data_IF_664083313003
#
_entry.id   IF_664083313003
#
_cell.length_a   1.000
_cell.length_b   1.000
_cell.length_c   1.000
_cell.angle_alpha   90.00
_cell.angle_beta   90.00
_cell.angle_gamma   90.00
#
_symmetry.space_group_name_H-M   'P 1'
#
loop_
_entity.id
_entity.type
_entity.pdbx_description
1 polymer ?
#
# COMPACT_ATOMS: atom_id res chain seq x y z
N UNK A 1 7.34 20.31 -4.75
CA UNK A 1 6.22 19.47 -3.95
C UNK A 1 6.21 19.92 -2.58
N UNK A 2 7.26 20.26 -1.65
CA UNK A 2 7.12 20.88 -0.04
C UNK A 2 6.21 22.23 -0.61
N UNK A 3 6.94 22.98 -1.26
CA UNK A 3 6.53 24.44 -1.51
C UNK A 3 4.90 24.04 -1.92
N UNK A 4 4.92 23.53 -2.64
CA UNK A 4 3.15 23.35 -3.23
C UNK A 4 1.83 23.26 -1.90
N UNK A 5 2.95 22.11 -1.23
CA UNK A 5 1.85 21.91 0.42
C UNK A 5 2.18 22.97 0.92
N UNK A 6 3.14 23.50 1.24
CA UNK A 6 3.51 24.45 2.20
C UNK A 6 1.90 25.69 1.99
N UNK A 7 2.29 26.27 0.28
CA UNK A 7 1.06 27.42 -0.34
C UNK A 7 -0.16 26.96 0.06
N UNK A 8 -0.30 25.63 -0.23
CA UNK A 8 -2.22 25.16 0.47
C UNK A 8 -2.54 25.13 1.34
N UNK A 9 -1.48 25.05 2.32
CA UNK A 9 -1.49 25.35 3.79
C UNK A 9 -1.97 26.56 4.62
N UNK A 10 -1.11 27.38 3.27
CA UNK A 10 -1.03 29.01 4.07
C UNK A 10 -3.07 29.33 3.58
N UNK A 11 -3.31 28.73 2.85
CA UNK A 11 -4.49 28.93 2.15
C UNK A 11 -6.00 27.96 2.89
N UNK A 12 -5.61 27.37 3.79
CA UNK A 12 -6.50 26.70 4.50
C UNK A 12 -6.97 24.99 4.18
N UNK A 13 -5.91 24.97 2.72
CA UNK A 13 -6.65 23.80 1.93
C UNK A 13 -5.83 22.81 2.38
N UNK A 14 -6.53 21.53 3.10
CA UNK A 14 -5.97 20.28 3.09
C UNK A 14 -4.85 19.40 1.57
N UNK A 15 -4.05 18.80 1.90
CA UNK A 15 -3.77 18.19 0.76
C UNK A 15 -3.92 16.77 0.89
N UNK A 16 -4.55 16.02 -0.11
CA UNK A 16 -4.29 14.55 0.32
C UNK A 16 -3.86 13.67 -1.11
N UNK A 17 -2.86 12.99 -0.93
CA UNK A 17 -2.35 11.93 -1.90
C UNK A 17 -2.79 10.68 -2.54
N UNK A 18 -3.48 10.68 -3.64
CA UNK A 18 -3.63 9.41 -4.33
C UNK A 18 -2.01 8.58 -3.80
N UNK A 19 -2.47 6.96 -2.99
CA UNK A 19 -1.79 5.99 -2.98
C UNK A 19 -1.54 4.95 -3.41
N UNK A 20 -0.89 4.30 -4.56
CA UNK A 20 -1.23 3.39 -5.51
C UNK A 20 -0.15 2.34 -5.18
N UNK A 21 -0.51 1.63 -3.79
CA UNK A 21 0.01 1.10 -2.87
C UNK A 21 -0.22 -0.90 -3.07
N UNK A 22 -1.22 -1.01 -4.01
CA UNK A 22 -1.72 -2.30 -4.23
C UNK A 22 -0.82 -2.89 -5.18
N UNK A 23 -0.22 -2.30 -6.07
CA UNK A 23 1.27 -3.35 -7.03
C UNK A 23 2.00 -2.32 -7.10
N UNK A 24 3.13 -2.75 -8.41
CA UNK A 24 4.37 -2.10 -8.46
C UNK A 24 4.83 -3.10 -10.02
N UNK A 25 5.25 -1.95 -11.20
CA UNK A 25 5.72 -2.33 -11.94
C UNK A 25 7.21 -3.49 -11.77
N UNK A 26 7.69 -4.41 -12.89
CA UNK A 26 8.58 -5.02 -12.57
C UNK A 26 10.04 -4.34 -12.55
N UNK A 27 10.13 -3.30 -13.25
CA UNK A 27 10.92 -1.95 -12.67
C UNK A 27 11.09 -1.80 -11.08
N UNK A 28 10.29 -1.66 -10.32
CA UNK A 28 10.64 -1.62 -8.75
C UNK A 28 11.55 -2.15 -8.39
N UNK A 29 12.94 -1.65 -7.63
CA UNK A 29 13.84 -2.20 -6.97
C UNK A 29 13.34 -3.71 -5.76
N UNK A 30 12.35 -3.10 -5.50
CA UNK A 30 11.85 -4.69 -4.76
C UNK A 30 11.42 -5.57 -5.67
N UNK A 31 10.57 -5.29 -6.75
CA UNK A 31 10.61 -6.58 -7.47
C UNK A 31 12.31 -6.89 -7.92
N UNK A 32 13.03 -6.07 -8.45
CA UNK A 32 14.18 -6.90 -8.96
C UNK A 32 14.76 -7.42 -8.39
N UNK A 33 14.65 -7.04 -6.56
CA UNK A 33 15.48 -7.82 -5.55
C UNK A 33 15.37 -9.55 -5.76
N UNK A 34 14.00 -9.70 -5.88
CA UNK A 34 13.63 -10.74 -6.13
C UNK A 34 13.08 -11.57 -7.16
N UNK A 35 13.48 -11.01 -8.54
CA UNK A 35 12.65 -11.95 -9.75
C UNK A 35 12.95 -13.07 -10.54
N UNK A 36 12.30 -13.88 -10.81
CA UNK A 36 12.17 -14.64 -11.40
C UNK A 36 12.06 -14.41 -13.19
N UNK A 37 13.44 -14.50 -13.70
CA UNK A 37 13.69 -14.12 -14.99
C UNK A 37 12.87 -15.77 -15.73
N UNK A 38 13.02 -16.59 -15.17
CA UNK A 38 12.34 -17.79 -16.13
C UNK A 38 11.09 -17.30 -16.04
N UNK A 39 10.07 -16.76 -15.59
CA UNK A 39 8.58 -16.99 -15.24
C UNK A 39 7.93 -15.37 -15.89
N UNK A 40 9.11 -14.50 -15.24
CA UNK A 40 8.70 -13.31 -15.82
C UNK A 40 7.79 -12.50 -14.62
N UNK A 41 8.20 -12.63 -13.57
CA UNK A 41 7.27 -12.57 -12.37
C UNK A 41 8.36 -12.51 -10.70
N UNK A 42 7.35 -11.54 -10.02
CA UNK A 42 8.28 -12.03 -8.57
C UNK A 42 8.19 -13.71 -8.06
N UNK A 43 9.27 -13.83 -7.68
CA UNK A 43 10.03 -15.09 -7.21
C UNK A 43 9.44 -15.46 -5.87
N UNK A 44 8.64 -17.21 -5.79
CA UNK A 44 7.95 -17.36 -4.46
C UNK A 44 8.46 -16.90 -3.40
N UNK A 45 10.16 -16.85 -3.05
CA UNK A 45 10.79 -16.18 -2.18
C UNK A 45 10.28 -14.83 -1.62
N UNK A 46 9.82 -13.84 -2.91
CA UNK A 46 9.71 -12.51 -2.15
C UNK A 46 9.10 -12.34 -1.33
N UNK A 47 9.79 -11.49 -0.30
CA UNK A 47 8.95 -10.79 1.06
C UNK A 47 7.80 -9.51 1.33
N UNK A 48 7.74 -8.97 -0.71
CA UNK A 48 6.88 -8.19 -1.07
C UNK A 48 5.66 -8.30 -1.82
N UNK A 49 6.28 -9.08 -2.91
CA UNK A 49 4.87 -9.49 -3.69
C UNK A 49 4.59 -10.89 -3.46
N UNK A 50 2.96 -11.45 -3.88
CA UNK A 50 2.30 -12.42 -4.36
C UNK A 50 2.95 -12.87 -6.07
N UNK A 51 3.28 -14.23 -6.22
CA UNK A 51 3.96 -14.43 -7.04
C UNK A 51 2.47 -14.35 -8.60
N UNK A 52 1.28 -14.39 -8.34
CA UNK A 52 0.42 -13.97 -8.64
C UNK A 52 -0.24 -13.76 -7.56
N UNK A 53 -0.99 -12.81 -8.54
CA UNK A 53 -2.48 -11.68 -7.78
C UNK A 53 -3.20 -12.48 -7.39
N UNK A 54 -4.09 -12.27 -6.02
CA UNK A 54 -4.73 -12.72 -5.40
C UNK A 54 -6.19 -12.24 -6.00
N UNK A 55 -6.29 -11.12 -7.11
CA UNK A 55 -7.77 -10.51 -7.44
C UNK A 55 -8.00 -10.36 -8.54
N UNK A 56 -9.02 -10.40 -9.33
CA UNK A 56 -8.99 -10.15 -10.61
C UNK A 56 -8.90 -8.55 -11.60
N UNK A 57 -8.52 -8.07 -10.95
CA UNK A 57 -8.10 -6.78 -11.61
C UNK A 57 -6.63 -6.05 -11.38
N UNK A 58 -5.78 -7.26 -11.47
CA UNK A 58 -4.07 -6.93 -11.31
C UNK A 58 -3.78 -6.40 -12.69
N UNK A 59 -3.08 -5.58 -12.45
CA UNK A 59 -2.21 -4.51 -13.96
C UNK A 59 -0.54 -4.55 -13.64
N UNK A 60 -0.22 -4.95 -12.70
CA UNK A 60 1.04 -5.44 -12.39
C UNK A 60 1.57 -6.46 -11.29
N UNK A 61 2.18 -6.23 -10.76
CA UNK A 61 3.10 -7.27 -9.74
C UNK A 61 2.49 -6.59 -8.00
N UNK A 62 0.95 -7.81 -7.89
CA UNK A 62 0.64 -7.44 -6.36
C UNK A 62 1.29 -7.51 -5.19
N UNK A 63 1.11 -6.69 -4.44
CA UNK A 63 1.92 -6.68 -3.46
C UNK A 63 1.40 -7.71 -1.97
N UNK A 64 2.30 -8.70 -1.50
CA UNK A 64 1.51 -9.56 0.42
C UNK A 64 1.22 -8.41 0.87
N UNK A 65 0.31 -7.55 1.16
CA UNK A 65 -0.26 -6.99 2.46
C UNK A 65 -0.05 -7.90 3.83
N UNK A 66 -0.33 -8.78 3.58
CA UNK A 66 -0.15 -9.72 4.77
C UNK A 66 1.15 -9.94 5.61
N UNK A 67 2.46 -9.97 4.85
CA UNK A 67 3.67 -9.73 5.18
C UNK A 67 4.23 -9.06 5.78
N UNK A 68 4.57 -9.04 6.92
CA UNK A 68 5.47 -8.03 7.56
C UNK A 68 6.81 -6.82 6.94
N UNK A 69 7.03 -7.29 5.82
CA UNK A 69 7.84 -6.59 5.34
C UNK A 69 7.26 -5.63 4.32
N UNK A 70 5.51 -5.85 3.63
CA UNK A 70 5.19 -5.32 3.13
C UNK A 70 4.32 -3.93 4.11
N UNK A 71 3.94 -5.03 5.11
CA UNK A 71 3.41 -3.60 6.10
C UNK A 71 4.18 -2.62 6.73
N UNK A 72 5.67 -3.36 6.42
CA UNK A 72 6.85 -1.84 7.02
C UNK A 72 7.26 -1.15 6.28
N UNK A 73 7.43 -1.60 4.90
CA UNK A 73 7.53 -0.63 3.62
C UNK A 73 6.30 0.29 3.67
N UNK A 74 4.75 0.32 3.34
CA UNK A 74 3.68 1.07 3.63
C UNK A 74 3.79 2.11 4.75
N UNK A 75 4.21 1.28 6.03
CA UNK A 75 4.24 2.33 7.24
C UNK A 75 5.60 3.01 6.96
N UNK A 76 6.23 2.81 6.44
CA UNK A 76 7.57 3.95 6.02
C UNK A 76 7.09 5.12 4.80
N UNK A 77 6.81 4.17 3.86
CA UNK A 77 5.74 5.11 2.73
C UNK A 77 4.74 6.60 3.35
N UNK A 78 3.86 5.65 4.85
CA UNK A 78 3.03 6.92 5.15
C UNK A 78 3.69 8.11 5.30
N UNK A 79 4.60 7.33 6.40
CA UNK A 79 5.39 8.07 7.49
C UNK A 79 6.18 9.16 6.91
N UNK A 80 6.95 8.81 5.67
CA UNK A 80 7.87 9.90 5.00
C UNK A 80 6.76 10.88 4.22
N UNK A 81 5.87 10.74 3.68
CA UNK A 81 4.70 11.75 3.21
C UNK A 81 4.26 12.67 4.44
N UNK A 82 3.82 11.72 5.52
CA UNK A 82 2.93 12.82 6.26
C UNK A 82 4.23 13.81 7.15
N UNK A 83 5.74 12.96 7.32
CA UNK A 83 6.09 13.77 8.17
C UNK A 83 7.58 15.09 7.34
N UNK A 84 7.65 14.57 6.26
CA UNK A 84 8.54 15.38 5.48
C UNK A 84 8.23 15.91 4.89
N UNK A 85 6.69 15.77 3.79
CA UNK A 85 5.95 16.56 2.98
C UNK A 85 4.66 17.42 3.71
N UNK A 86 4.50 16.90 5.00
CA UNK A 86 3.32 17.13 5.75
C UNK A 86 1.65 17.25 4.72
N UNK A 87 1.88 16.15 4.29
CA UNK A 87 0.27 15.71 3.66
C UNK A 87 -0.65 15.55 4.84
N UNK A 88 -1.67 16.08 4.41
CA UNK A 88 -3.17 15.73 5.41
C UNK A 88 -3.71 14.36 5.29
N UNK A 89 -3.57 13.45 4.42
CA UNK A 89 -3.64 12.16 4.33
C UNK A 89 -3.51 11.53 2.97
N UNK A 90 -4.32 10.21 2.70
CA UNK A 90 -4.03 9.51 1.82
C UNK A 90 -5.60 9.02 1.39
N UNK A 91 -5.44 8.63 -0.22
CA UNK A 91 -6.43 8.59 -0.77
C UNK A 91 -6.22 7.04 -1.44
N UNK A 92 -6.10 5.46 -1.08
CA UNK A 92 -5.74 4.71 -1.24
C UNK A 92 -6.12 4.21 -2.39
N UNK A 93 -5.60 3.95 -3.67
CA UNK A 93 -5.61 3.41 -4.73
C UNK A 93 -6.56 2.07 -4.75
N UNK A 94 -7.25 1.57 -5.56
CA UNK A 94 -8.21 0.18 -5.56
C UNK A 94 -7.41 -0.60 -4.31
N UNK A 95 -8.55 -0.26 -3.34
CA UNK A 95 -8.03 -0.21 -1.49
C UNK A 95 -8.69 -1.80 -1.15
N UNK A 96 -9.70 -2.28 -2.46
CA UNK A 96 -9.94 -3.75 -2.84
C UNK A 96 -9.14 -4.91 -3.49
N UNK A 97 -8.17 -4.43 -3.93
CA UNK A 97 -6.91 -4.69 -4.49
C UNK A 97 -5.57 -5.32 -3.36
N UNK A 98 -6.07 -4.62 -2.47
CA UNK A 98 -4.93 -5.18 -0.72
C UNK A 98 -5.51 -6.23 -0.03
N UNK A 99 -6.27 -7.25 -0.66
CA UNK A 99 -6.89 -8.23 -0.31
C UNK A 99 -5.49 -9.60 -0.37
N UNK A 100 -5.70 -10.55 0.43
CA UNK A 100 -4.80 -11.54 0.27
C UNK A 100 -5.93 -13.10 -0.10
N UNK A 101 -7.36 -12.70 0.13
CA UNK A 101 -8.37 -13.43 -0.04
C UNK A 101 -8.56 -13.75 -1.56
N UNK A 102 -7.98 -14.69 -1.62
CA UNK A 102 -8.18 -15.54 -3.62
C UNK A 102 -9.45 -15.29 -3.39
N UNK A 103 -10.18 -14.93 -4.92
CA UNK A 103 -11.14 -15.27 -5.13
C UNK A 103 -11.57 -15.39 -6.71
N UNK A 104 -12.18 -16.29 -7.39
CA UNK A 104 -12.30 -17.15 -8.17
C UNK A 104 -13.13 -16.17 -9.30
N UNK A 105 -13.84 -14.71 -9.00
CA UNK A 105 -14.37 -13.77 -9.71
C UNK A 105 -14.82 -13.05 -8.93
N UNK A 106 -15.30 -11.92 -9.48
CA UNK A 106 -15.48 -10.72 -9.12
C UNK A 106 -16.56 -10.06 -7.77
N UNK A 107 -17.78 -11.05 -8.11
CA UNK A 107 -18.52 -11.32 -7.24
C UNK A 107 -18.00 -11.63 -5.66
N UNK A 108 -17.46 -12.50 -5.72
CA UNK A 108 -16.54 -13.09 -4.48
C UNK A 108 -15.68 -11.74 -3.98
N UNK A 109 -14.88 -10.96 -5.01
CA UNK A 109 -14.29 -9.93 -4.56
C UNK A 109 -14.71 -8.80 -4.41
N UNK A 110 -15.72 -8.38 -4.41
CA UNK A 110 -17.03 -7.42 -3.87
C UNK A 110 -17.85 -7.89 -2.65
N UNK A 111 -17.47 -8.80 -2.08
CA UNK A 111 -18.06 -9.23 -1.04
C UNK A 111 -17.17 -8.23 -0.23
N UNK A 112 -17.34 -8.23 1.28
CA UNK A 112 -16.76 -7.87 2.71
C UNK A 112 -15.67 -8.56 2.77
N UNK A 113 -14.29 -8.10 2.93
CA UNK A 113 -13.13 -8.99 3.30
C UNK A 113 -12.68 -8.30 4.74
N UNK A 114 -13.15 -8.90 5.64
CA UNK A 114 -12.78 -8.74 7.30
C UNK A 114 -10.74 -8.83 7.36
N UNK A 115 -10.20 -9.41 6.69
CA UNK A 115 -8.75 -9.84 7.06
C UNK A 115 -8.03 -8.59 6.12
N UNK A 116 -8.52 -7.78 5.15
CA UNK A 116 -8.25 -7.05 4.12
C UNK A 116 -8.54 -5.52 4.91
N UNK A 117 -9.43 -5.48 5.85
CA UNK A 117 -9.75 -4.17 6.96
C UNK A 117 -8.38 -4.37 7.87
N UNK A 118 -8.37 -5.91 8.33
CA UNK A 118 -7.83 -5.59 9.74
C UNK A 118 -6.26 -5.91 9.34
N UNK A 119 -5.72 -6.53 8.28
CA UNK A 119 -4.66 -5.52 7.91
C UNK A 119 -3.69 -4.17 7.19
N UNK A 120 -5.21 -3.65 7.02
CA UNK A 120 -5.07 -1.90 6.78
C UNK A 120 -4.88 -1.52 8.28
N UNK A 121 -5.81 -1.63 8.87
CA UNK A 121 -6.04 -1.22 10.16
C UNK A 121 -4.14 -1.46 11.27
N UNK A 122 -3.60 -2.57 11.02
CA UNK A 122 -2.68 -3.05 11.22
C UNK A 122 -1.33 -2.23 10.66
N UNK A 123 -1.40 -1.66 9.44
CA UNK A 123 -0.48 -0.95 9.22
C UNK A 123 -0.73 0.44 9.43
N UNK A 124 -1.72 1.06 9.64
CA UNK A 124 -2.13 2.12 10.33
C UNK A 124 -1.31 2.61 11.62
N UNK A 125 -1.71 0.99 12.40
CA UNK A 125 -1.37 1.12 13.58
C UNK A 125 0.18 1.07 13.70
N UNK A 126 0.80 0.18 13.07
CA UNK A 126 2.47 0.33 12.88
C UNK A 126 3.04 1.46 12.94
N UNK A 127 2.99 2.23 11.87
CA UNK A 127 2.96 3.61 11.78
C UNK A 127 2.56 4.65 13.08
N UNK A 128 1.91 4.28 13.93
CA UNK A 128 1.65 5.23 15.52
C UNK A 128 2.33 4.48 16.05
N UNK A 129 2.50 3.13 16.09
CA UNK A 129 3.38 2.57 17.40
C UNK A 129 5.20 2.82 17.01
N UNK A 130 5.63 2.56 15.74
CA UNK A 130 6.83 2.88 15.06
C UNK A 130 7.67 4.46 15.29
N UNK A 131 6.31 5.76 15.32
CA UNK A 131 6.77 7.06 15.20
C UNK A 131 6.09 7.79 16.45
N UNK A 132 5.08 7.06 17.37
CA UNK A 132 4.95 7.53 18.60
C UNK A 132 3.92 8.80 18.21
N UNK A 133 3.44 8.62 16.88
CA UNK A 133 2.14 9.85 16.63
C UNK A 133 0.48 9.15 16.72
N UNK A 134 0.14 9.66 17.74
CA UNK A 134 -1.67 9.87 18.26
C UNK A 134 -1.99 9.65 16.68
N UNK A 135 -2.92 8.27 16.66
CA UNK A 135 -4.00 8.30 15.02
C UNK A 135 -5.26 8.85 15.21
N UNK A 136 -5.27 10.58 14.83
CA UNK A 136 -6.09 10.58 14.65
C UNK A 136 -7.01 9.81 13.68
N UNK A 137 -7.87 8.86 13.99
CA UNK A 137 -8.98 8.07 13.39
C UNK A 137 -10.30 9.17 12.89
N UNK A 138 -10.64 9.38 11.49
CA UNK A 138 -11.54 9.83 11.22
C UNK A 138 -12.73 8.75 10.85
#
# INVERSE_FOLDING_TARGET
MKKFIDEAHKRGMAVIMDAVLNHATGTSPLAQLYWNAATNQPAAGSPYFNVTATHPFSVFNDFNHESEATKYHTARYIRHWLTEYKLDGFRWDLSKGFTQRNCADVNCWNQIDATRIATLAKILRLYAKLFHQVLIAF
#
